data_IF_016955166572
#
_entry.id   IF_016955166572
#
_cell.length_a   1.000
_cell.length_b   1.000
_cell.length_c   1.000
_cell.angle_alpha   90.00
_cell.angle_beta   90.00
_cell.angle_gamma   90.00
#
_symmetry.space_group_name_H-M   'P 1'
#
loop_
_entity.id
_entity.type
_entity.pdbx_description
1 polymer ?
#
# COMPACT_ATOMS: atom_id res chain seq x y z
N UNK A 1 14.05 -9.01 25.59
CA UNK A 1 14.41 -8.60 24.04
C UNK A 1 12.96 -9.18 23.26
N UNK A 2 11.97 -7.87 24.00
CA UNK A 2 10.64 -7.93 23.90
C UNK A 2 10.01 -6.61 23.08
N UNK A 3 9.91 -6.47 22.05
CA UNK A 3 9.22 -5.30 21.27
C UNK A 3 8.33 -5.31 20.04
N UNK A 4 7.27 -6.42 20.58
CA UNK A 4 6.46 -6.52 19.72
C UNK A 4 5.69 -5.16 19.20
N UNK A 5 5.76 -4.76 17.99
CA UNK A 5 5.28 -3.69 17.32
C UNK A 5 3.37 -4.29 17.42
N UNK A 6 2.58 -3.47 18.29
CA UNK A 6 1.38 -3.57 18.33
C UNK A 6 1.05 -2.29 17.32
N UNK A 7 0.69 -2.88 16.06
CA UNK A 7 0.52 -1.66 14.83
C UNK A 7 -1.25 -2.19 14.88
N UNK A 8 -1.65 -3.04 15.40
CA UNK A 8 -3.35 -3.80 15.27
C UNK A 8 -4.00 -2.46 15.94
N UNK A 9 -4.34 -2.12 17.18
CA UNK A 9 -4.93 -1.59 17.91
C UNK A 9 -5.27 0.04 18.18
N UNK A 10 -4.11 0.68 17.29
CA UNK A 10 -4.95 2.09 17.44
C UNK A 10 -5.79 2.62 16.00
N UNK A 11 -6.37 1.81 15.32
CA UNK A 11 -6.98 1.72 14.41
C UNK A 11 -8.60 2.05 13.91
N UNK A 12 -9.10 1.56 15.79
CA UNK A 12 -10.50 1.24 15.61
C UNK A 12 -11.07 2.28 16.85
N UNK A 13 -10.59 3.18 17.22
CA UNK A 13 -10.64 4.18 18.61
C UNK A 13 -10.00 5.36 18.52
N UNK A 14 -10.34 6.68 17.44
CA UNK A 14 -10.22 7.82 17.71
C UNK A 14 -11.12 8.97 17.16
N UNK A 15 -12.11 8.85 17.50
CA UNK A 15 -13.04 10.53 17.46
C UNK A 15 -12.80 11.03 15.66
N UNK A 16 -14.07 11.64 15.24
CA UNK A 16 -14.19 12.38 13.62
C UNK A 16 -12.89 12.83 13.14
N UNK A 17 -12.60 12.51 12.22
CA UNK A 17 -11.90 12.99 10.92
C UNK A 17 -12.57 14.67 11.00
N UNK A 18 -12.13 15.80 11.44
CA UNK A 18 -12.58 17.23 10.55
C UNK A 18 -12.25 16.72 9.14
N UNK A 19 -13.10 17.13 8.38
CA UNK A 19 -13.40 17.22 7.11
C UNK A 19 -11.82 18.80 6.55
N UNK A 20 -11.06 18.55 5.94
CA UNK A 20 -10.54 19.39 5.22
C UNK A 20 -11.64 20.00 4.58
N UNK A 21 -11.83 21.42 4.71
CA UNK A 21 -12.22 22.40 4.12
C UNK A 21 -12.46 22.01 2.70
N UNK A 22 -13.56 22.38 2.29
CA UNK A 22 -14.50 21.72 0.99
C UNK A 22 -13.80 22.45 -0.23
N UNK A 23 -12.71 22.78 -0.86
CA UNK A 23 -12.53 23.64 -1.77
C UNK A 23 -13.00 22.76 -2.61
N UNK A 24 -14.10 23.02 -3.76
CA UNK A 24 -14.67 22.31 -4.19
C UNK A 24 -13.79 21.94 -5.92
N UNK A 25 -12.83 20.61 -5.60
CA UNK A 25 -11.77 20.28 -6.51
C UNK A 25 -12.50 19.67 -7.27
N UNK A 26 -12.73 19.81 -8.52
CA UNK A 26 -13.31 19.35 -9.64
C UNK A 26 -12.72 18.15 -9.67
N UNK A 27 -13.54 16.81 -9.88
CA UNK A 27 -13.46 15.13 -9.58
C UNK A 27 -11.95 14.89 -10.80
N UNK A 28 -12.68 15.67 -11.74
CA UNK A 28 -10.72 15.72 -12.90
C UNK A 28 -9.49 15.80 -12.28
N UNK A 29 -9.69 16.60 -10.95
CA UNK A 29 -8.35 16.60 -10.58
C UNK A 29 -7.95 15.56 -9.46
N UNK A 30 -8.77 14.98 -9.17
CA UNK A 30 -8.74 13.93 -7.99
C UNK A 30 -8.00 12.91 -9.00
N UNK A 31 -8.35 12.17 -10.01
CA UNK A 31 -8.33 11.35 -10.84
C UNK A 31 -6.91 11.40 -11.25
N UNK A 32 -6.00 12.86 -12.01
CA UNK A 32 -5.30 12.81 -12.29
C UNK A 32 -3.98 13.01 -11.07
N UNK A 33 -4.52 13.53 -9.57
CA UNK A 33 -3.30 13.21 -8.55
C UNK A 33 -3.33 11.84 -8.38
N UNK A 34 -4.67 11.27 -8.51
CA UNK A 34 -4.39 10.07 -8.28
C UNK A 34 -3.49 9.10 -9.22
N UNK A 35 -3.75 9.10 -10.42
CA UNK A 35 -2.92 8.56 -11.37
C UNK A 35 -0.89 8.99 -10.82
N UNK A 36 -0.99 10.26 -11.16
CA UNK A 36 0.67 10.49 -10.60
C UNK A 36 0.92 9.95 -9.24
N UNK A 37 0.57 10.24 -7.93
CA UNK A 37 1.01 9.35 -7.37
C UNK A 37 1.13 7.98 -7.08
N UNK A 38 0.20 6.94 -7.51
CA UNK A 38 0.41 5.72 -7.92
C UNK A 38 1.75 5.82 -9.26
N UNK A 39 1.95 6.34 -10.42
CA UNK A 39 2.68 6.47 -10.89
C UNK A 39 3.74 6.49 -10.94
N UNK A 40 4.17 7.44 -9.49
CA UNK A 40 5.38 7.89 -9.00
C UNK A 40 5.74 6.78 -7.53
N UNK A 41 4.74 6.41 -7.25
CA UNK A 41 5.34 5.02 -6.14
C UNK A 41 5.53 3.97 -6.83
N UNK A 42 5.27 3.40 -7.71
CA UNK A 42 5.44 1.88 -8.72
C UNK A 42 6.66 2.26 -9.10
N UNK A 43 7.21 3.62 -9.69
CA UNK A 43 8.25 4.26 -9.77
C UNK A 43 9.62 3.69 -8.45
N UNK A 44 8.98 4.67 -7.64
CA UNK A 44 9.89 4.28 -6.57
C UNK A 44 9.93 2.86 -6.05
N UNK A 45 8.90 1.79 -5.85
CA UNK A 45 8.61 0.90 -6.06
C UNK A 45 9.50 -0.28 -6.52
N UNK A 46 10.21 0.09 -8.22
CA UNK A 46 11.31 -0.43 -8.70
C UNK A 46 12.32 -0.15 -8.69
N UNK A 47 12.63 0.94 -7.91
CA UNK A 47 13.59 1.98 -7.58
C UNK A 47 14.83 1.10 -6.23
N UNK A 48 13.32 0.50 -5.43
CA UNK A 48 13.25 0.28 -4.10
C UNK A 48 14.50 -1.08 -4.08
N UNK A 49 15.71 -0.84 -3.10
CA UNK A 49 16.58 -1.80 -2.52
C UNK A 49 16.61 -2.01 -0.71
N UNK A 50 16.15 -1.59 0.17
CA UNK A 50 15.65 -1.90 1.24
C UNK A 50 14.77 -1.85 1.67
N UNK A 51 14.03 -2.79 3.01
CA UNK A 51 12.87 -2.93 3.09
C UNK A 51 11.80 -2.04 3.73
N UNK A 52 13.32 -0.74 4.39
CA UNK A 52 12.98 0.57 4.78
C UNK A 52 11.81 1.42 3.92
N UNK A 53 12.43 1.75 2.65
CA UNK A 53 12.16 1.99 1.80
C UNK A 53 10.27 1.64 1.30
N UNK A 54 10.50 0.50 1.35
CA UNK A 54 9.13 0.03 0.76
C UNK A 54 8.21 -0.07 2.06
N UNK A 55 8.39 -0.40 3.57
CA UNK A 55 7.48 0.61 3.98
C UNK A 55 7.53 1.74 4.09
N UNK A 56 8.45 3.05 3.62
CA UNK A 56 7.91 4.54 3.99
C UNK A 56 6.85 4.35 2.63
N UNK A 57 7.30 3.91 1.46
CA UNK A 57 6.17 3.98 0.19
C UNK A 57 4.77 3.30 0.34
N UNK A 58 4.81 2.25 0.93
CA UNK A 58 3.52 1.97 1.45
C UNK A 58 2.80 2.42 2.78
N UNK A 59 3.41 3.05 3.57
CA UNK A 59 3.08 3.67 4.54
C UNK A 59 2.22 5.17 4.03
N UNK A 60 3.09 5.51 2.66
CA UNK A 60 2.45 6.35 2.71
C UNK A 60 1.31 6.73 1.81
N UNK A 61 1.38 5.39 0.80
CA UNK A 61 -0.15 4.77 -0.09
C UNK A 61 -1.28 4.46 0.83
N UNK A 62 -0.86 4.30 1.87
CA UNK A 62 -1.89 3.82 3.05
C UNK A 62 -2.83 5.34 3.55
N UNK A 63 -1.84 6.55 3.61
CA UNK A 63 -2.46 6.95 4.26
C UNK A 63 -2.90 8.32 3.53
N UNK A 64 -2.59 8.11 2.60
CA UNK A 64 -2.96 8.55 1.23
C UNK A 64 -4.38 7.80 0.65
N UNK A 65 -4.76 6.91 1.11
CA UNK A 65 -5.91 6.28 0.26
C UNK A 65 -5.87 5.57 -0.81
N UNK A 66 -4.64 5.19 -1.20
CA UNK A 66 -4.29 5.32 -2.65
C UNK A 66 -3.84 3.65 -2.88
N UNK A 67 -4.08 2.89 -1.48
CA UNK A 67 -3.54 1.42 -1.14
C UNK A 67 -4.28 0.44 -1.94
N UNK A 68 -5.54 0.29 -2.08
CA UNK A 68 -6.47 -0.56 -2.87
C UNK A 68 -6.11 -0.77 -4.41
N UNK A 69 -5.22 -0.13 -4.88
CA UNK A 69 -5.24 -0.57 -6.24
C UNK A 69 -4.30 -2.07 -6.06
N UNK A 70 -5.34 -3.22 -7.09
CA UNK A 70 -4.49 -4.37 -7.35
C UNK A 70 -3.25 -4.02 -7.87
N UNK A 71 -2.99 -3.05 -8.51
CA UNK A 71 -2.28 -2.40 -9.77
C UNK A 71 -0.33 -2.49 -9.17
N UNK A 72 -0.74 -2.33 -7.73
CA UNK A 72 0.53 -1.82 -6.73
C UNK A 72 0.80 -3.05 -6.19
N UNK A 73 -0.39 -3.95 -5.58
CA UNK A 73 0.13 -5.22 -5.08
C UNK A 73 0.31 -6.05 -5.84
N UNK A 74 0.03 -6.34 -6.88
CA UNK A 74 0.85 -7.18 -7.55
C UNK A 74 2.69 -7.07 -8.19
N UNK A 75 2.68 -5.95 -8.29
CA UNK A 75 3.82 -5.09 -8.36
C UNK A 75 5.02 -5.43 -6.69
N UNK A 76 4.25 -5.31 -6.04
CA UNK A 76 5.02 -5.42 -4.42
C UNK A 76 5.43 -6.73 -4.07
N UNK A 77 4.78 -7.96 -4.73
CA UNK A 77 4.78 -9.11 -4.38
C UNK A 77 5.58 -9.72 -5.57
N UNK A 78 5.59 -8.90 -6.39
CA UNK A 78 6.86 -9.47 -7.31
C UNK A 78 8.45 -9.11 -6.91
N UNK A 79 8.09 -7.96 -5.64
CA UNK A 79 9.60 -8.04 -5.72
C UNK A 79 10.69 -9.04 -4.59
N UNK A 80 12.20 -8.85 -5.05
CA UNK A 80 12.52 -10.06 -4.40
C UNK A 80 12.28 -10.20 -2.92
N UNK A 81 12.81 -11.81 -2.34
CA UNK A 81 12.88 -12.37 -1.36
C UNK A 81 13.34 -11.62 0.04
N UNK A 82 14.48 -10.52 -0.47
CA UNK A 82 15.19 -10.38 -0.04
C UNK A 82 15.05 -8.80 0.12
N UNK A 83 13.75 -8.47 0.09
CA UNK A 83 12.88 -7.30 0.41
C UNK A 83 11.87 -7.78 0.93
N UNK A 84 11.15 -8.72 0.68
CA UNK A 84 9.45 -9.45 1.21
C UNK A 84 9.78 -10.76 1.38
N UNK A 85 10.55 -11.04 3.01
CA UNK A 85 10.33 -12.92 3.21
C UNK A 85 9.55 -13.02 4.14
N UNK A 86 8.32 -11.90 4.35
CA UNK A 86 7.29 -13.01 5.61
C UNK A 86 6.30 -12.99 4.69
N UNK A 87 5.66 -14.01 4.15
CA UNK A 87 4.35 -14.56 4.04
C UNK A 87 3.24 -13.86 4.92
N UNK A 88 3.40 -13.93 6.47
CA UNK A 88 2.45 -13.29 7.08
C UNK A 88 2.41 -11.67 6.54
N UNK A 89 3.07 -10.92 6.34
CA UNK A 89 2.77 -9.80 5.85
C UNK A 89 2.27 -10.03 4.46
N UNK A 90 2.95 -10.79 3.30
CA UNK A 90 2.15 -11.11 2.27
C UNK A 90 0.96 -11.01 1.92
N UNK A 91 0.38 -11.99 3.03
CA UNK A 91 -0.99 -12.23 3.42
C UNK A 91 -1.86 -11.12 3.68
N UNK A 92 -1.10 -10.25 4.72
CA UNK A 92 -1.79 -9.23 4.89
C UNK A 92 -2.23 -8.41 3.96
N UNK A 93 -0.92 -8.17 2.97
CA UNK A 93 -1.74 -7.07 2.26
C UNK A 93 -2.59 -8.00 1.04
N UNK A 94 -2.43 -9.25 0.49
CA UNK A 94 -3.08 -9.65 -0.56
C UNK A 94 -4.96 -9.61 0.19
N UNK A 95 -4.71 -9.85 1.27
CA UNK A 95 -6.19 -9.44 2.31
C UNK A 95 -6.82 -7.92 2.22
N UNK A 96 -5.97 -6.51 1.39
CA UNK A 96 -6.38 -5.53 2.01
C UNK A 96 -6.95 -5.29 -0.03
N UNK A 97 -6.32 -6.21 -0.78
CA UNK A 97 -6.42 -5.42 -2.41
C UNK A 97 -7.98 -6.15 -2.31
N UNK A 98 -8.78 -5.41 -2.93
CA UNK A 98 -10.60 -5.09 -3.05
C UNK A 98 -9.99 -6.16 -4.24
N UNK A 99 -9.57 -5.88 -5.34
CA UNK A 99 -10.01 -6.95 -6.66
C UNK A 99 -9.06 -7.11 -6.95
N UNK A 100 -8.23 -8.37 -6.10
CA UNK A 100 -7.01 -9.34 -6.47
C UNK A 100 -7.17 -9.33 -8.05
N UNK A 101 -6.24 -9.30 -9.21
CA UNK A 101 -6.21 -10.24 -10.11
C UNK A 101 -5.83 -11.69 -10.41
N UNK A 102 -5.50 -12.06 -11.62
CA UNK A 102 -5.06 -13.17 -11.28
C UNK A 102 -3.30 -13.24 -11.38
N UNK A 103 -2.54 -12.47 -11.80
CA UNK A 103 -1.19 -12.07 -12.12
C UNK A 103 -1.07 -11.54 -9.95
N UNK A 104 -1.66 -11.06 -9.28
CA UNK A 104 -1.68 -10.64 -7.98
C UNK A 104 -2.21 -12.17 -7.28
N UNK A 105 -3.08 -12.92 -7.32
CA UNK A 105 -3.30 -14.18 -7.08
C UNK A 105 -2.25 -15.38 -6.82
N UNK A 106 -1.48 -15.20 -8.58
CA UNK A 106 -0.73 -16.28 -9.26
C UNK A 106 1.29 -15.68 -8.16
N UNK A 107 1.40 -14.42 -8.41
CA UNK A 107 2.10 -14.18 -7.71
C UNK A 107 2.62 -14.53 -6.15
N UNK A 108 1.18 -14.54 -5.42
CA UNK A 108 0.98 -15.02 -3.70
C UNK A 108 1.62 -16.15 -3.75
N UNK A 109 0.89 -17.33 -4.97
CA UNK A 109 0.40 -18.77 -4.78
C UNK A 109 2.37 -19.36 -5.02
N UNK A 110 2.92 -18.17 -5.58
CA UNK A 110 4.36 -19.52 -6.49
C UNK A 110 5.42 -18.52 -5.06
N UNK A 111 5.06 -17.29 -4.36
CA UNK A 111 6.03 -17.07 -3.31
C UNK A 111 6.40 -17.89 -2.07
#
# INVERSE_FOLDING_TARGET
MAGLLSFRNLLLHSHPFKPFSSSSISPRSEINAYHFVTSRALYLLQCCKTSIHLFQIQSHLITSGLFRDSSFAGRLFKLPSSLINDLCYTLLIFKRVESPDAFCVNTVMKK
#
